data_IF_608548371869
#
_entry.id   IF_608548371869
#
_cell.length_a   1.000
_cell.length_b   1.000
_cell.length_c   1.000
_cell.angle_alpha   90.00
_cell.angle_beta   90.00
_cell.angle_gamma   90.00
#
_symmetry.space_group_name_H-M   'P 1'
#
loop_
_entity.id
_entity.type
_entity.pdbx_description
1 polymer ?
#
# COMPACT_ATOMS: atom_id res chain seq x y z
N UNK A 1 -6.98 4.84 32.56
CA UNK A 1 -6.50 3.71 31.44
C UNK A 1 -5.59 4.21 30.58
N UNK A 2 -4.69 3.72 30.33
CA UNK A 2 -3.78 4.09 29.42
C UNK A 2 -4.28 3.34 28.47
N UNK A 3 -4.54 4.57 27.24
CA UNK A 3 -4.63 4.58 26.20
C UNK A 3 -3.54 4.03 25.52
N UNK A 4 -3.91 3.08 24.80
CA UNK A 4 -2.95 2.70 23.85
C UNK A 4 -2.26 3.67 22.47
N UNK A 5 -1.42 4.06 22.02
CA UNK A 5 -1.82 5.24 21.18
C UNK A 5 -1.27 4.46 19.82
N UNK A 6 -1.61 4.77 18.56
CA UNK A 6 -1.35 4.01 17.13
C UNK A 6 0.16 3.97 16.79
N UNK A 7 0.83 3.06 16.47
CA UNK A 7 1.92 2.93 16.08
C UNK A 7 2.43 2.23 15.03
N UNK A 8 1.73 1.74 13.96
CA UNK A 8 1.87 1.02 12.94
C UNK A 8 0.65 1.27 12.03
N UNK A 9 1.08 1.94 10.77
CA UNK A 9 -0.12 1.21 9.71
C UNK A 9 -0.02 -0.06 8.32
N UNK A 10 -0.60 -0.78 8.67
CA UNK A 10 -0.31 -2.37 8.21
C UNK A 10 -1.10 -1.69 6.78
N UNK A 11 -0.29 -2.89 5.55
CA UNK A 11 -0.81 -2.55 4.28
C UNK A 11 -0.93 -4.37 3.30
N UNK A 12 -2.11 -4.17 3.26
CA UNK A 12 -2.20 -5.25 2.77
C UNK A 12 -2.97 -5.30 1.44
N UNK A 13 -3.36 -6.31 0.94
CA UNK A 13 -3.83 -6.36 -0.33
C UNK A 13 -5.11 -5.90 -0.20
N UNK A 14 -5.98 -6.09 0.84
CA UNK A 14 -7.21 -5.84 0.66
C UNK A 14 -7.88 -4.85 1.57
N UNK A 15 -6.59 -4.37 2.36
CA UNK A 15 -6.94 -2.86 3.31
C UNK A 15 -5.86 -2.33 3.89
N UNK A 16 -5.80 -1.34 4.27
CA UNK A 16 -4.84 -0.58 5.34
C UNK A 16 -5.35 -0.56 7.02
N UNK A 17 -4.38 -0.71 8.13
CA UNK A 17 -4.93 -1.45 8.85
C UNK A 17 -4.11 -0.43 10.24
N UNK A 18 -4.79 0.69 10.98
CA UNK A 18 -4.41 1.28 12.22
C UNK A 18 -3.85 0.31 13.35
N UNK A 19 -2.74 0.26 13.97
CA UNK A 19 -2.26 -0.91 15.04
C UNK A 19 -1.62 -0.03 15.96
N UNK A 20 -2.67 -0.17 17.03
CA UNK A 20 -1.66 0.39 18.91
C UNK A 20 -0.80 -0.30 18.86
N UNK A 21 0.21 0.37 19.87
CA UNK A 21 1.25 -0.39 20.15
C UNK A 21 1.29 -1.45 21.23
N UNK A 22 -0.16 -2.05 21.69
CA UNK A 22 -0.39 -3.44 22.04
C UNK A 22 -0.59 -4.62 21.18
N UNK A 23 -1.15 -3.95 19.37
CA UNK A 23 -0.95 -4.97 19.02
C UNK A 23 -2.49 -5.00 18.36
N UNK A 24 -3.56 -4.44 19.29
CA UNK A 24 -4.50 -3.92 18.87
C UNK A 24 -4.94 -3.21 17.25
N UNK A 25 -5.83 -3.80 17.01
CA UNK A 25 -6.46 -3.07 15.29
C UNK A 25 -7.46 -2.17 15.84
N UNK A 26 -7.04 -0.78 15.63
CA UNK A 26 -7.83 0.20 16.41
C UNK A 26 -8.97 0.69 15.10
N UNK A 27 -8.50 0.45 13.41
CA UNK A 27 -9.19 0.81 12.50
C UNK A 27 -9.05 0.00 11.40
N UNK A 28 -9.60 -0.08 10.24
CA UNK A 28 -9.48 -0.55 9.25
C UNK A 28 -10.10 0.25 8.28
N UNK A 29 -9.40 -0.02 6.98
CA UNK A 29 -9.87 1.18 6.13
C UNK A 29 -9.38 0.20 4.56
N UNK A 30 -10.91 -0.03 4.06
CA UNK A 30 -10.48 -1.08 2.90
C UNK A 30 -10.50 0.01 1.55
N UNK A 31 -9.99 -0.69 0.62
CA UNK A 31 -9.67 0.31 -0.78
C UNK A 31 -10.61 0.51 -1.57
N UNK A 32 -12.27 -0.28 -0.96
CA UNK A 32 -13.52 -0.03 -1.83
C UNK A 32 -14.15 1.16 -0.65
N UNK A 33 -13.83 1.66 0.32
CA UNK A 33 -14.40 2.77 0.86
C UNK A 33 -14.00 4.21 0.01
N UNK A 34 -14.98 4.92 0.81
CA UNK A 34 -14.67 6.10 -0.04
C UNK A 34 -13.91 6.93 0.22
N UNK A 35 -13.00 8.11 -0.70
CA UNK A 35 -11.63 8.48 -0.35
C UNK A 35 -11.34 9.03 1.16
N UNK A 36 -12.67 10.24 0.97
CA UNK A 36 -12.63 11.19 1.56
C UNK A 36 -12.72 10.90 3.11
N UNK A 37 -13.42 9.91 3.69
CA UNK A 37 -13.09 9.10 5.20
C UNK A 37 -11.42 8.93 5.47
N UNK A 38 -11.27 8.27 4.53
CA UNK A 38 -9.70 7.58 4.42
C UNK A 38 -8.63 8.23 4.64
N UNK A 39 -9.13 9.96 4.21
CA UNK A 39 -8.08 10.98 4.07
C UNK A 39 -7.80 11.24 5.47
N UNK A 40 -9.01 11.72 5.80
CA UNK A 40 -9.70 12.00 7.04
C UNK A 40 -8.64 11.36 8.42
N UNK A 41 -8.99 10.05 8.59
CA UNK A 41 -8.34 9.05 9.56
C UNK A 41 -6.60 9.06 9.19
N UNK A 42 -5.95 9.32 7.90
CA UNK A 42 -4.78 8.89 7.59
C UNK A 42 -4.11 9.89 8.14
N UNK A 43 -4.82 11.57 7.70
CA UNK A 43 -4.48 13.10 8.48
C UNK A 43 -4.40 13.11 9.74
N UNK A 44 -5.40 12.48 10.57
CA UNK A 44 -5.04 12.27 12.18
C UNK A 44 -4.14 11.31 12.69
N UNK A 45 -4.11 10.41 11.93
CA UNK A 45 -2.95 9.30 12.29
C UNK A 45 -1.57 9.84 11.86
N UNK A 46 -1.34 10.60 11.31
CA UNK A 46 0.09 11.31 11.05
C UNK A 46 0.51 12.70 11.29
N UNK A 47 -0.49 13.48 12.16
CA UNK A 47 -0.98 14.18 12.96
C UNK A 47 -0.79 15.22 11.67
N UNK A 48 -0.79 15.41 10.48
CA UNK A 48 -0.80 16.70 9.53
C UNK A 48 -1.63 16.50 7.91
N UNK A 49 -1.95 17.56 7.34
CA UNK A 49 -2.92 17.39 6.36
C UNK A 49 -2.08 17.28 5.23
N UNK A 50 -2.17 16.38 4.16
CA UNK A 50 -1.77 16.05 3.21
C UNK A 50 -2.02 17.42 2.12
N UNK A 51 -0.51 17.25 1.18
CA UNK A 51 -0.84 17.85 0.12
C UNK A 51 -2.07 17.35 -0.82
N UNK A 52 -2.68 18.21 -1.49
CA UNK A 52 -3.66 18.05 -2.33
C UNK A 52 -3.48 17.90 -3.94
N UNK A 53 -2.90 16.92 -4.83
CA UNK A 53 -2.55 17.36 -5.85
C UNK A 53 -4.20 16.81 -6.71
N UNK A 54 -5.20 17.88 -7.72
CA UNK A 54 -6.03 17.24 -8.51
C UNK A 54 -5.48 17.13 -9.87
N UNK A 55 -5.23 15.78 -10.13
CA UNK A 55 -5.13 15.17 -11.23
C UNK A 55 -6.20 15.22 -12.56
N UNK A 56 -5.52 15.15 -13.59
CA UNK A 56 -6.41 15.27 -14.85
C UNK A 56 -7.57 14.64 -14.66
N UNK A 57 -8.94 14.90 -14.25
CA UNK A 57 -10.24 14.59 -13.86
C UNK A 57 -11.04 14.89 -12.52
N UNK A 58 -12.59 15.35 -13.36
CA UNK A 58 -13.26 15.34 -11.68
C UNK A 58 -13.35 14.97 -10.46
N UNK A 59 -12.88 13.83 -10.19
CA UNK A 59 -12.75 12.49 -9.79
C UNK A 59 -11.59 11.62 -9.56
N UNK A 60 -10.29 12.06 -10.03
CA UNK A 60 -8.57 11.93 -9.44
C UNK A 60 -8.49 12.92 -8.85
N UNK A 61 -8.21 12.25 -7.84
CA UNK A 61 -7.42 13.41 -6.22
C UNK A 61 -6.26 12.66 -5.95
N UNK A 62 -5.39 13.00 -5.92
CA UNK A 62 -3.95 12.42 -5.17
C UNK A 62 -3.98 12.80 -3.98
N UNK A 63 -3.88 12.26 -2.55
CA UNK A 63 -3.53 13.12 -1.29
C UNK A 63 -2.00 12.41 -0.86
N UNK A 64 -1.13 13.19 -0.72
CA UNK A 64 0.52 13.34 -0.29
C UNK A 64 1.30 13.68 0.67
N UNK A 65 1.49 12.50 1.67
CA UNK A 65 2.17 12.54 2.78
C UNK A 65 3.70 12.37 2.68
N UNK A 66 4.62 12.99 3.09
CA UNK A 66 6.13 12.59 3.08
C UNK A 66 5.93 11.12 3.27
N UNK A 67 6.12 10.89 1.94
CA UNK A 67 6.74 9.10 1.35
C UNK A 67 5.13 8.53 1.41
N UNK A 68 4.22 9.38 2.05
CA UNK A 68 2.70 7.98 1.76
C UNK A 68 2.06 8.62 0.99
N UNK A 69 1.37 8.08 -0.21
CA UNK A 69 0.33 8.56 -0.88
C UNK A 69 -0.99 7.79 -1.58
N UNK A 70 -2.28 8.54 -1.27
CA UNK A 70 -3.28 7.77 -1.22
C UNK A 70 -3.94 8.77 -2.86
N UNK A 71 -3.46 7.70 -4.19
CA UNK A 71 -4.47 7.71 -5.44
C UNK A 71 -6.06 7.15 -5.70
N UNK A 72 -6.53 8.13 -6.58
CA UNK A 72 -8.02 7.68 -6.80
C UNK A 72 -7.66 7.52 -8.39
N UNK A 73 -8.35 6.32 -8.85
CA UNK A 73 -8.86 6.44 -10.76
C UNK A 73 -10.15 6.55 -10.98
N UNK A 74 -10.92 7.36 -10.06
CA UNK A 74 -12.38 7.41 -9.32
C UNK A 74 -13.16 6.56 -8.49
N UNK A 75 -14.62 6.50 -8.73
CA UNK A 75 -15.23 5.65 -7.41
C UNK A 75 -15.01 4.36 -7.56
N UNK A 76 -15.73 3.36 -6.64
CA UNK A 76 -15.18 2.16 -6.82
C UNK A 76 -16.07 1.59 -7.23
N UNK A 77 -16.07 0.19 -7.85
CA UNK A 77 -16.56 -0.40 -8.66
C UNK A 77 -16.31 -2.17 -8.31
N UNK A 78 -17.27 -2.59 -7.03
CA UNK A 78 -16.87 -3.43 -6.33
C UNK A 78 -17.51 -5.09 -7.26
N UNK A 79 -16.39 -5.83 -7.45
CA UNK A 79 -15.28 -6.28 -7.00
C UNK A 79 -13.94 -6.11 -7.99
N UNK A 80 -14.09 -4.86 -9.04
CA UNK A 80 -13.22 -4.72 -9.87
C UNK A 80 -12.54 -3.92 -9.43
N UNK A 81 -13.02 -2.62 -9.38
CA UNK A 81 -12.30 -1.35 -9.24
C UNK A 81 -12.36 -0.97 -7.67
N UNK A 82 -10.66 -0.70 -7.06
CA UNK A 82 -10.91 -0.20 -5.74
C UNK A 82 -10.67 1.45 -5.99
N UNK A 83 -11.39 2.43 -5.05
CA UNK A 83 -11.32 4.15 -5.09
C UNK A 83 -10.27 4.28 -4.44
N UNK A 84 -9.36 3.38 -3.57
CA UNK A 84 -7.79 4.01 -3.31
C UNK A 84 -6.65 3.05 -3.53
N UNK A 85 -5.71 3.38 -4.09
CA UNK A 85 -4.66 2.83 -4.20
C UNK A 85 -4.06 3.75 -3.17
N UNK A 86 -2.99 2.82 -2.77
CA UNK A 86 -2.04 3.63 -1.57
C UNK A 86 -0.40 3.04 -2.14
N UNK A 87 0.65 4.03 -2.15
CA UNK A 87 2.30 4.02 -2.52
C UNK A 87 2.60 4.57 -1.41
N UNK A 88 3.48 3.50 -0.74
CA UNK A 88 4.48 3.68 0.71
C UNK A 88 5.88 3.95 0.14
N UNK A 89 7.04 5.18 0.66
CA UNK A 89 8.38 5.51 0.35
C UNK A 89 9.13 5.86 0.94
N UNK A 90 8.59 5.47 2.30
CA UNK A 90 9.25 5.30 3.84
C UNK A 90 8.58 4.54 4.88
N UNK A 91 9.71 4.47 5.52
CA UNK A 91 9.46 3.34 6.65
C UNK A 91 8.74 3.86 7.88
N UNK A 92 8.49 4.85 7.88
CA UNK A 92 8.04 5.74 9.06
C UNK A 92 7.39 6.96 8.95
N UNK A 93 6.24 7.77 9.27
CA UNK A 93 6.18 8.89 9.13
C UNK A 93 5.49 8.97 10.71
N UNK A 94 6.58 10.57 11.72
CA UNK A 94 6.20 10.71 13.05
C UNK A 94 5.45 9.53 14.09
N UNK A 95 6.39 8.51 14.02
CA UNK A 95 6.82 7.90 15.16
C UNK A 95 5.94 6.38 14.29
N UNK A 96 4.94 6.66 13.64
CA UNK A 96 4.22 5.80 12.73
C UNK A 96 4.85 4.32 11.77
N UNK A 97 5.27 3.38 12.21
CA UNK A 97 5.58 2.61 11.20
C UNK A 97 4.51 2.30 10.13
N UNK A 98 5.76 1.93 9.15
CA UNK A 98 4.63 1.83 7.86
C UNK A 98 5.27 0.33 7.50
N UNK A 99 4.28 -0.73 7.09
CA UNK A 99 5.04 -2.05 6.62
C UNK A 99 3.92 -3.44 6.33
N UNK A 100 4.07 -3.85 5.73
CA UNK A 100 3.21 -4.92 5.12
C UNK A 100 2.75 -5.70 6.14
N UNK A 101 1.67 -7.08 5.64
CA UNK A 101 1.30 -7.94 6.99
C UNK A 101 2.64 -8.75 7.70
N UNK A 102 3.25 -9.05 6.73
CA UNK A 102 4.18 -9.74 6.74
C UNK A 102 5.51 -9.19 7.45
N UNK A 103 5.03 -7.87 7.81
CA UNK A 103 6.40 -7.26 8.44
C UNK A 103 7.78 -6.78 7.55
N UNK A 104 7.33 -6.31 6.17
CA UNK A 104 7.86 -6.38 5.14
C UNK A 104 8.07 -4.26 5.48
N UNK A 105 8.49 -3.53 5.51
CA UNK A 105 9.20 -2.40 5.17
C UNK A 105 10.11 -1.64 4.08
N UNK A 106 9.85 -0.48 3.42
CA UNK A 106 10.79 0.35 3.40
C UNK A 106 12.15 0.48 3.58
N UNK A 107 13.17 -0.01 2.89
CA UNK A 107 14.41 -0.24 3.62
C UNK A 107 14.82 -1.62 3.80
N UNK A 108 14.32 -2.83 3.84
CA UNK A 108 14.35 -3.89 3.87
C UNK A 108 15.13 -4.33 2.75
N UNK A 109 15.28 -5.92 3.25
CA UNK A 109 16.10 -6.57 1.35
C UNK A 109 14.98 -7.62 0.84
N UNK A 110 14.90 -7.36 -0.53
CA UNK A 110 13.81 -7.90 -1.06
C UNK A 110 14.05 -9.23 -1.83
N UNK A 111 16.05 -9.41 -1.74
CA UNK A 111 16.40 -10.42 -2.52
C UNK A 111 15.75 -12.01 -1.90
N UNK A 112 16.03 -12.25 -0.15
CA UNK A 112 15.15 -12.95 -0.07
C UNK A 112 13.83 -13.43 0.01
N UNK A 113 13.06 -12.65 -0.59
CA UNK A 113 11.55 -12.86 -0.91
C UNK A 113 11.43 -13.12 -1.55
N UNK A 114 12.36 -12.23 -3.21
CA UNK A 114 12.60 -12.79 -4.33
C UNK A 114 12.71 -14.07 -4.45
N UNK A 115 13.69 -14.99 -3.90
CA UNK A 115 14.64 -15.89 -4.06
C UNK A 115 13.55 -16.71 -3.70
N UNK A 116 13.00 -16.68 -2.62
CA UNK A 116 11.72 -17.71 -2.23
C UNK A 116 10.98 -18.02 -2.93
N UNK A 117 10.11 -16.99 -3.26
CA UNK A 117 9.19 -16.73 -4.25
C UNK A 117 9.42 -15.81 -5.85
N UNK A 118 9.99 -17.09 -6.65
CA UNK A 118 10.91 -16.92 -7.83
C UNK A 118 9.84 -16.36 -9.34
N UNK A 119 8.32 -17.35 -8.87
CA UNK A 119 6.86 -17.28 -9.85
C UNK A 119 6.38 -15.76 -9.40
N UNK A 120 6.70 -14.86 -8.25
CA UNK A 120 5.82 -13.74 -8.10
C UNK A 120 7.13 -12.57 -8.56
N UNK A 121 8.17 -12.98 -8.50
CA UNK A 121 9.22 -11.91 -8.79
C UNK A 121 9.16 -11.71 -10.05
N UNK A 122 9.98 -10.40 -10.64
CA UNK A 122 10.47 -10.12 -11.78
C UNK A 122 11.48 -8.74 -11.68
N UNK A 123 12.16 -8.78 -12.65
CA UNK A 123 12.63 -7.52 -12.81
C UNK A 123 12.66 -7.00 -14.46
N UNK A 124 11.43 -5.76 -13.92
CA UNK A 124 11.57 -4.71 -15.09
C UNK A 124 12.69 -3.96 -15.77
N UNK A 125 12.75 -3.53 -16.85
CA UNK A 125 13.00 -2.36 -17.30
C UNK A 125 12.25 -1.09 -17.53
N UNK A 126 12.81 -0.08 -16.54
CA UNK A 126 12.12 0.70 -16.78
C UNK A 126 13.15 2.33 -17.45
N UNK A 127 12.57 3.70 -17.77
CA UNK A 127 13.72 4.25 -18.37
C UNK A 127 14.60 4.53 -17.14
N UNK A 128 13.95 4.40 -15.77
CA UNK A 128 15.13 4.99 -14.85
C UNK A 128 16.53 4.01 -14.55
N UNK A 129 16.13 2.79 -15.08
CA UNK A 129 17.02 1.18 -14.77
C UNK A 129 16.39 0.22 -15.09
N UNK A 130 16.89 -0.47 -14.03
CA UNK A 130 15.87 -1.71 -13.64
C UNK A 130 15.13 -1.69 -12.59
N UNK A 131 14.18 -2.65 -12.26
CA UNK A 131 13.53 -2.87 -11.18
C UNK A 131 12.90 -4.38 -10.88
N UNK A 132 13.56 -4.78 -9.42
CA UNK A 132 13.17 -5.66 -8.63
C UNK A 132 11.65 -5.43 -8.10
N UNK A 133 10.59 -6.56 -8.33
CA UNK A 133 10.00 -6.34 -8.35
C UNK A 133 9.09 -7.89 -7.24
N UNK A 134 8.22 -8.02 -5.86
CA UNK A 134 7.91 -8.97 -5.72
C UNK A 134 6.39 -9.01 -5.52
N UNK A 135 5.06 -9.71 -5.63
CA UNK A 135 4.18 -9.84 -5.85
C UNK A 135 3.52 -10.38 -4.28
N UNK A 136 3.26 -9.80 -3.11
CA UNK A 136 2.50 -10.61 -2.04
C UNK A 136 1.55 -10.27 -1.62
N UNK A 137 1.13 -11.63 -0.87
CA UNK A 137 -0.38 -11.14 -0.09
C UNK A 137 -1.61 -11.06 -1.40
N UNK A 138 -1.52 -12.28 -2.33
CA UNK A 138 -2.66 -12.14 -3.11
C UNK A 138 -3.77 -12.89 -2.56
N UNK A 139 -5.16 -12.07 -2.72
CA UNK A 139 -6.39 -12.18 -2.38
C UNK A 139 -7.06 -12.17 -3.86
N UNK A 140 -8.06 -13.61 -3.77
CA UNK A 140 -8.51 -13.75 -4.84
C UNK A 140 -9.71 -12.52 -4.80
N UNK A 141 -9.98 -12.43 -6.42
CA UNK A 141 -11.23 -11.86 -7.05
C UNK A 141 -12.33 -12.68 -6.47
N UNK A 142 -13.64 -12.52 -5.98
CA UNK A 142 -14.99 -13.30 -6.12
C UNK A 142 -15.85 -13.18 -7.15
N UNK A 143 -14.76 -12.84 -8.29
CA UNK A 143 -15.75 -13.09 -9.32
C UNK A 143 -16.44 -13.98 -10.41
N UNK A 144 -15.60 -15.13 -9.58
CA UNK A 144 -15.87 -17.08 -10.07
C UNK A 144 -14.53 -17.42 -11.11
N UNK A 145 -13.31 -16.36 -11.03
CA UNK A 145 -12.39 -16.44 -11.98
C UNK A 145 -10.79 -16.14 -10.89
N UNK A 146 -10.25 -17.49 -10.38
CA UNK A 146 -9.35 -17.72 -9.48
C UNK A 146 -7.86 -17.10 -9.98
N UNK A 147 -7.40 -16.12 -11.11
CA UNK A 147 -6.66 -15.96 -11.29
C UNK A 147 -6.82 -14.76 -11.24
N UNK A 148 -7.66 -13.77 -11.53
CA UNK A 148 -8.17 -12.23 -10.87
C UNK A 148 -7.78 -12.26 -9.01
N UNK A 149 -7.06 -11.46 -8.72
CA UNK A 149 -6.30 -11.07 -7.35
C UNK A 149 -6.16 -10.09 -7.16
N UNK A 150 -6.35 -9.08 -5.91
CA UNK A 150 -5.61 -8.15 -5.52
C UNK A 150 -4.09 -8.50 -4.60
N UNK A 151 -2.92 -7.59 -4.71
CA UNK A 151 -1.58 -7.87 -4.25
C UNK A 151 -1.14 -7.16 -3.58
N UNK A 152 -0.12 -6.89 -2.71
CA UNK A 152 0.52 -5.99 -2.12
C UNK A 152 1.76 -6.35 -2.45
N UNK A 153 2.60 -5.08 -3.84
CA UNK A 153 3.67 -5.10 -4.49
C UNK A 153 4.49 -4.49 -3.70
N UNK A 154 5.91 -5.36 -3.51
CA UNK A 154 7.09 -4.25 -3.26
C UNK A 154 7.97 -4.38 -4.27
N UNK A 155 8.51 -2.82 -4.04
CA UNK A 155 9.89 -2.73 -5.37
C UNK A 155 11.09 -2.19 -4.96
N UNK A 156 11.88 -2.84 -5.60
CA UNK A 156 13.44 -2.17 -5.02
C UNK A 156 14.06 -2.22 -6.13
N UNK A 157 15.50 -1.45 -6.26
CA UNK A 157 16.28 -1.53 -7.25
C UNK A 157 17.10 -3.11 -6.96
N UNK A 158 17.18 -3.36 -8.37
CA UNK A 158 18.02 -4.87 -8.57
C UNK A 158 19.20 -4.96 -8.20
N UNK A 159 20.13 -3.87 -8.54
CA UNK A 159 21.77 -3.21 -7.66
C UNK A 159 21.54 -3.80 -6.69
N UNK A 160 20.95 -3.41 -5.19
CA UNK A 160 21.08 -2.95 -3.66
C UNK A 160 20.06 -4.10 -3.40
N UNK A 161 19.01 -4.33 -4.32
CA UNK A 161 17.85 -5.23 -3.54
C UNK A 161 16.66 -4.24 -2.44
N UNK A 162 17.17 -3.32 -2.10
CA UNK A 162 16.58 -2.96 -0.98
C UNK A 162 15.03 -2.08 -1.48
N UNK A 163 13.85 -2.54 -0.56
CA UNK A 163 12.62 -2.14 -1.14
C UNK A 163 12.70 -0.65 -0.84
N UNK A 164 12.26 -0.06 -2.00
CA UNK A 164 11.94 1.31 -2.28
C UNK A 164 10.71 1.69 -1.95
N UNK A 165 9.49 0.68 -2.51
CA UNK A 165 7.98 1.55 -2.62
C UNK A 165 7.63 0.04 -2.11
N UNK A 166 5.92 -0.11 -1.53
CA UNK A 166 5.27 -0.56 -0.89
C UNK A 166 4.12 -0.05 -1.82
N UNK A 167 2.76 -0.79 -2.91
CA UNK A 167 2.00 -0.39 -3.04
C UNK A 167 0.92 -1.66 -3.19
N UNK A 168 -0.30 -0.90 -2.85
CA UNK A 168 -1.54 -1.59 -2.55
C UNK A 168 -2.83 -0.74 -3.33
N UNK A 169 -3.36 -1.73 -3.36
CA UNK A 169 -3.83 -2.96 -4.35
C UNK A 169 -3.65 -3.12 -5.50
N UNK A 170 -2.37 -3.96 -5.70
CA UNK A 170 -2.03 -4.06 -7.00
C UNK A 170 -2.97 -5.21 -8.42
N UNK A 171 -3.37 -5.00 -9.03
CA UNK A 171 -4.30 -5.71 -9.11
C UNK A 171 -3.63 -6.09 -10.50
N UNK A 172 -4.11 -8.15 -10.69
CA UNK A 172 -3.39 -8.09 -12.09
C UNK A 172 -4.34 -8.81 -13.53
N UNK A 173 -5.33 -7.76 -13.39
CA UNK A 173 -6.10 -8.04 -14.33
C UNK A 173 -6.68 -6.37 -14.53
N UNK A 174 -7.44 -6.35 -15.88
CA UNK A 174 -8.09 -5.02 -16.82
C UNK A 174 -9.60 -5.05 -16.49
#
# INVERSE_FOLDING_TARGET
MSTSEPSRLVISSTDMQIVLEDGTVAETIAYFDPMVPAVEKITELFGSPPRVDATDGPDATDYEWPGFRLDSDGPAIEPLRPEIFVTVSVAEINDIQLETTDEHQVGDDLRPLADAHPEDSSVYPLESGEELSVKILSVPVETGDADRAFRTGLSADPADGVIRQIHAPEKNFE
#
